data_IF_173009719546
#
_entry.id   IF_173009719546
#
_cell.length_a   1.000
_cell.length_b   1.000
_cell.length_c   1.000
_cell.angle_alpha   90.00
_cell.angle_beta   90.00
_cell.angle_gamma   90.00
#
_symmetry.space_group_name_H-M   'P 1'
#
loop_
_entity.id
_entity.type
_entity.pdbx_description
1 polymer ?
#
# COMPACT_ATOMS: atom_id res chain seq x y z
N UNK A 1 -44.60 -48.50 -17.48
CA UNK A 1 -43.54 -47.78 -18.69
C UNK A 1 -42.34 -47.91 -17.76
N UNK A 2 -41.49 -49.09 -18.32
CA UNK A 2 -39.98 -48.66 -18.80
C UNK A 2 -39.00 -47.85 -17.74
N UNK A 3 -38.17 -48.77 -17.80
CA UNK A 3 -36.64 -48.50 -17.24
C UNK A 3 -35.93 -47.46 -16.98
N UNK A 4 -34.71 -48.11 -16.26
CA UNK A 4 -33.40 -48.73 -16.00
C UNK A 4 -32.53 -47.68 -15.11
N UNK A 5 -32.53 -48.76 -13.77
CA UNK A 5 -31.16 -49.36 -13.20
C UNK A 5 -30.05 -48.17 -13.08
N UNK A 6 -28.76 -48.12 -12.35
CA UNK A 6 -28.01 -49.59 -11.66
C UNK A 6 -27.31 -48.55 -10.49
N UNK A 7 -27.76 -49.70 -9.54
CA UNK A 7 -26.51 -50.14 -8.26
C UNK A 7 -25.24 -50.13 -7.74
N UNK A 8 -25.05 -49.70 -6.65
CA UNK A 8 -24.82 -50.27 -5.45
C UNK A 8 -22.90 -49.73 -5.65
N UNK A 9 -22.27 -49.81 -4.54
CA UNK A 9 -21.94 -50.41 -3.50
C UNK A 9 -20.57 -51.25 -4.04
N UNK A 10 -19.41 -50.73 -3.34
CA UNK A 10 -18.79 -51.49 -2.39
C UNK A 10 -17.77 -51.34 -1.97
N UNK A 11 -17.35 -51.58 -0.83
CA UNK A 11 -15.76 -51.38 -0.26
C UNK A 11 -15.06 -53.09 -0.42
N UNK A 12 -13.87 -52.91 -0.64
CA UNK A 12 -12.64 -54.02 0.19
C UNK A 12 -11.81 -53.16 -0.15
N UNK A 13 -10.38 -53.17 1.05
CA UNK A 13 -9.84 -54.38 1.45
C UNK A 13 -8.63 -55.05 0.42
N UNK A 14 -7.50 -54.54 0.66
CA UNK A 14 -6.47 -55.67 0.61
C UNK A 14 -6.17 -56.49 0.28
N UNK A 15 -4.82 -57.15 -0.78
CA UNK A 15 -4.14 -58.03 -0.51
C UNK A 15 -3.15 -58.75 -1.35
N UNK A 16 -1.36 -58.27 -0.67
CA UNK A 16 -0.30 -58.98 -1.66
C UNK A 16 -0.07 -59.63 -2.59
N UNK A 17 0.61 -59.20 -3.11
CA UNK A 17 2.17 -60.55 -3.58
C UNK A 17 3.26 -60.45 -3.98
N UNK A 18 3.98 -60.82 -3.36
CA UNK A 18 5.60 -60.94 -3.10
C UNK A 18 6.14 -61.28 -4.39
N UNK A 19 7.40 -60.73 -4.82
CA UNK A 19 8.76 -61.61 -5.19
C UNK A 19 9.98 -60.50 -5.21
N UNK A 20 11.21 -61.01 -5.20
CA UNK A 20 12.10 -60.69 -4.41
C UNK A 20 13.31 -59.46 -4.87
N UNK A 21 14.08 -59.28 -4.09
CA UNK A 21 15.37 -58.97 -3.64
C UNK A 21 16.23 -58.97 -4.99
N UNK A 22 17.04 -58.33 -5.77
CA UNK A 22 18.38 -58.33 -6.37
C UNK A 22 17.81 -58.49 -7.80
N UNK A 23 17.56 -57.32 -8.42
CA UNK A 23 17.98 -56.98 -10.08
C UNK A 23 18.41 -55.52 -9.61
N UNK A 24 19.72 -55.35 -8.82
CA UNK A 24 20.63 -54.94 -10.03
C UNK A 24 20.59 -53.51 -10.43
N UNK A 25 21.05 -52.33 -9.21
CA UNK A 25 22.75 -52.17 -8.64
C UNK A 25 23.14 -51.08 -9.84
N UNK A 26 21.96 -50.59 -10.74
CA UNK A 26 22.91 -49.44 -12.01
C UNK A 26 22.31 -48.17 -11.21
N UNK A 27 21.02 -47.85 -10.45
CA UNK A 27 20.80 -46.41 -9.67
C UNK A 27 21.51 -46.11 -8.81
N UNK A 28 22.35 -46.64 -8.68
CA UNK A 28 23.47 -46.28 -7.26
C UNK A 28 24.30 -45.45 -7.67
N UNK A 29 24.43 -44.17 -8.60
CA UNK A 29 25.46 -43.03 -8.96
C UNK A 29 24.68 -42.18 -9.36
N UNK A 30 23.20 -42.12 -9.49
CA UNK A 30 22.69 -40.46 -9.48
C UNK A 30 21.92 -40.16 -8.31
N UNK A 31 22.13 -40.99 -7.20
CA UNK A 31 21.47 -40.99 -5.94
C UNK A 31 22.28 -39.83 -5.07
N UNK A 32 23.60 -39.20 -5.05
CA UNK A 32 24.37 -38.63 -4.26
C UNK A 32 24.16 -37.15 -4.70
N UNK A 33 23.15 -36.61 -5.73
CA UNK A 33 23.29 -35.73 -5.87
C UNK A 33 22.05 -34.98 -5.24
N UNK A 34 20.94 -35.98 -4.47
CA UNK A 34 19.45 -35.32 -4.13
C UNK A 34 19.52 -35.73 -2.66
N UNK A 35 20.65 -35.34 -2.16
CA UNK A 35 20.57 -35.74 -0.50
C UNK A 35 21.43 -34.37 0.69
N UNK A 36 21.12 -33.37 -0.25
CA UNK A 36 21.71 -31.93 0.87
C UNK A 36 20.65 -30.76 0.83
N UNK A 37 19.29 -31.08 0.66
CA UNK A 37 18.33 -29.52 1.26
C UNK A 37 17.90 -29.85 2.11
N UNK A 38 17.55 -31.18 2.75
CA UNK A 38 17.02 -31.32 3.77
C UNK A 38 17.70 -31.17 5.57
N UNK A 39 17.67 -29.54 5.48
CA UNK A 39 18.08 -28.73 6.37
C UNK A 39 18.10 -27.36 6.14
N UNK A 40 16.98 -26.68 5.80
CA UNK A 40 16.96 -25.38 5.83
C UNK A 40 15.54 -24.77 5.88
N UNK A 41 14.36 -25.54 6.87
CA UNK A 41 13.46 -24.87 7.11
C UNK A 41 13.71 -24.52 8.28
N UNK A 42 12.97 -23.14 8.85
CA UNK A 42 12.65 -22.41 10.48
C UNK A 42 13.87 -21.49 11.33
N UNK A 43 13.94 -20.67 10.53
CA UNK A 43 13.78 -19.38 11.22
C UNK A 43 14.07 -18.13 10.80
N UNK A 44 12.98 -18.37 10.00
CA UNK A 44 12.63 -16.78 9.58
C UNK A 44 11.37 -16.92 9.69
N UNK A 45 11.21 -16.46 11.76
CA UNK A 45 9.65 -15.81 11.71
C UNK A 45 9.34 -14.51 10.95
N UNK A 46 8.04 -14.57 10.15
CA UNK A 46 7.44 -14.01 9.62
C UNK A 46 7.21 -12.71 10.56
N UNK A 47 7.57 -11.98 10.70
CA UNK A 47 7.71 -10.91 11.18
C UNK A 47 5.59 -10.57 11.20
N UNK A 48 5.05 -10.78 11.88
CA UNK A 48 3.49 -10.41 12.08
C UNK A 48 3.00 -9.36 12.29
N UNK A 49 3.85 -8.50 10.40
CA UNK A 49 3.01 -6.92 11.25
C UNK A 49 1.74 -7.26 10.41
N UNK A 50 0.62 -7.30 11.29
CA UNK A 50 -0.52 -7.17 11.37
C UNK A 50 -0.75 -6.16 9.56
N UNK A 51 -0.90 -6.71 8.84
CA UNK A 51 -1.60 -5.95 7.59
C UNK A 51 -2.48 -5.49 8.09
N UNK A 52 -2.24 -4.24 7.74
CA UNK A 52 -3.11 -3.13 8.13
C UNK A 52 -3.93 -2.58 7.19
N UNK A 53 -5.02 -3.08 6.82
CA UNK A 53 -6.27 -2.77 6.16
C UNK A 53 -6.08 -1.11 5.59
N UNK A 54 -5.35 -0.56 4.92
CA UNK A 54 -5.50 0.35 4.66
C UNK A 54 -6.17 -0.08 3.43
N UNK A 55 -6.95 0.63 2.86
CA UNK A 55 -7.22 0.30 1.71
C UNK A 55 -6.33 1.28 0.38
N UNK A 56 -6.19 0.30 -0.64
CA UNK A 56 -5.37 0.79 -1.51
C UNK A 56 -5.27 2.11 -2.40
N UNK A 57 -4.56 2.90 -2.10
CA UNK A 57 -4.60 4.21 -3.01
C UNK A 57 -4.41 3.71 -4.07
N UNK A 58 -5.46 4.36 -5.92
CA UNK A 58 -5.42 4.35 -6.81
C UNK A 58 -4.40 5.47 -7.17
N UNK A 59 -2.80 4.98 -7.66
CA UNK A 59 -2.53 6.77 -8.04
C UNK A 59 -2.38 6.29 -9.71
N UNK A 60 -3.07 5.47 -10.22
CA UNK A 60 -3.31 5.58 -11.93
C UNK A 60 -4.53 6.20 -12.27
N UNK A 61 -5.54 6.55 -11.14
CA UNK A 61 -6.56 7.35 -11.51
C UNK A 61 -6.44 8.90 -11.83
N UNK A 62 -6.54 8.88 -13.46
CA UNK A 62 -6.55 10.70 -13.45
C UNK A 62 -7.72 10.94 -12.73
N UNK A 63 -7.23 12.46 -12.19
CA UNK A 63 -7.99 13.94 -11.68
C UNK A 63 -8.33 14.94 -12.35
N UNK A 64 -9.69 15.45 -12.72
CA UNK A 64 -9.58 16.82 -13.56
C UNK A 64 -8.92 17.55 -12.70
N UNK A 65 -8.52 18.67 -13.18
CA UNK A 65 -7.93 19.88 -11.93
C UNK A 65 -7.68 21.53 -12.73
N UNK A 66 -8.40 21.20 -13.90
CA UNK A 66 -9.14 22.62 -14.63
C UNK A 66 -10.07 23.39 -13.22
N UNK A 67 -10.78 22.62 -12.36
CA UNK A 67 -11.46 23.08 -11.48
C UNK A 67 -11.26 23.57 -10.20
N UNK A 68 -11.65 24.40 -9.23
CA UNK A 68 -10.81 24.89 -8.30
C UNK A 68 -9.63 26.05 -7.89
N UNK A 69 -9.26 25.88 -9.30
CA UNK A 69 -8.12 27.04 -9.10
C UNK A 69 -6.82 26.74 -8.91
N UNK A 70 -6.60 25.46 -9.39
CA UNK A 70 -5.47 25.45 -9.42
C UNK A 70 -3.84 26.11 -9.89
N UNK A 71 -3.25 26.61 -9.55
CA UNK A 71 -2.21 27.23 -10.52
C UNK A 71 -1.61 26.44 -11.26
N UNK A 72 -1.09 25.25 -11.08
CA UNK A 72 -0.80 23.70 -12.27
C UNK A 72 -1.32 24.06 -13.54
N UNK A 73 -2.83 24.28 -13.04
CA UNK A 73 -3.63 23.46 -14.29
C UNK A 73 -4.16 24.55 -14.96
N UNK A 74 -4.89 25.16 -14.27
CA UNK A 74 -5.71 26.58 -14.39
C UNK A 74 -4.62 28.35 -14.39
N UNK A 75 -3.99 28.00 -15.34
CA UNK A 75 -2.94 28.92 -15.23
C UNK A 75 -2.92 30.48 -15.90
N UNK A 76 -4.35 30.87 -16.64
CA UNK A 76 -4.76 31.82 -16.98
C UNK A 76 -5.40 32.52 -15.78
N UNK A 77 -5.17 32.70 -14.15
CA UNK A 77 -5.74 33.60 -13.24
C UNK A 77 -4.25 33.80 -12.39
N UNK A 78 -3.38 32.78 -12.91
CA UNK A 78 -1.57 33.17 -12.02
C UNK A 78 -0.44 34.00 -12.56
N UNK A 79 -0.11 35.13 -12.37
CA UNK A 79 0.65 35.97 -12.68
C UNK A 79 2.04 35.63 -12.83
N UNK A 80 2.39 34.39 -12.78
CA UNK A 80 3.41 33.48 -12.02
C UNK A 80 3.71 32.29 -13.25
N UNK A 81 2.23 32.07 -13.73
CA UNK A 81 2.26 30.89 -15.02
C UNK A 81 3.00 31.48 -16.20
N UNK A 82 3.77 30.63 -16.37
CA UNK A 82 4.48 30.51 -17.40
C UNK A 82 3.24 30.99 -18.31
N UNK A 83 2.85 32.32 -19.23
CA UNK A 83 1.63 32.79 -20.38
C UNK A 83 2.07 31.88 -21.86
N UNK A 84 1.70 30.43 -21.64
CA UNK A 84 2.35 29.57 -22.85
C UNK A 84 0.76 29.00 -23.13
N UNK A 85 0.30 29.84 -24.41
CA UNK A 85 -0.76 29.54 -24.99
C UNK A 85 -0.73 28.19 -25.87
N UNK A 86 -1.70 27.24 -25.65
CA UNK A 86 -2.04 26.37 -26.85
C UNK A 86 -3.09 25.55 -26.19
N UNK A 87 -3.46 24.91 -27.49
CA UNK A 87 -4.37 23.48 -27.06
C UNK A 87 -3.57 22.24 -26.10
N UNK A 88 -4.29 21.81 -25.65
CA UNK A 88 -3.80 20.03 -24.89
C UNK A 88 -2.27 20.29 -24.89
N UNK A 89 -2.04 21.41 -23.33
CA UNK A 89 -0.80 21.69 -22.65
C UNK A 89 -0.79 20.96 -21.50
N UNK A 90 0.28 19.74 -21.35
CA UNK A 90 0.66 19.11 -20.54
C UNK A 90 1.59 19.89 -19.39
N UNK A 91 0.75 20.17 -17.95
CA UNK A 91 1.53 21.09 -16.98
C UNK A 91 2.51 19.91 -16.20
N UNK A 92 3.95 20.38 -15.91
CA UNK A 92 4.57 19.95 -15.32
C UNK A 92 5.74 20.35 -14.21
N UNK A 93 4.94 21.71 -14.05
CA UNK A 93 5.76 22.65 -14.27
C UNK A 93 5.81 23.02 -12.13
N UNK A 94 4.81 23.12 -11.35
CA UNK A 94 4.28 23.50 -10.13
C UNK A 94 4.74 22.15 -8.95
N UNK A 95 5.29 22.49 -8.06
CA UNK A 95 5.75 21.59 -7.32
C UNK A 95 4.86 20.94 -6.29
N UNK A 96 3.61 20.42 -7.15
CA UNK A 96 2.28 20.10 -6.01
C UNK A 96 1.80 18.35 -6.98
N UNK A 97 0.98 17.53 -6.63
CA UNK A 97 0.36 16.43 -6.75
C UNK A 97 -0.58 16.25 -7.71
N UNK A 98 -0.88 15.54 -8.89
CA UNK A 98 -2.22 15.12 -9.49
C UNK A 98 -2.71 14.24 -8.49
N UNK A 99 -2.69 13.64 -7.44
CA UNK A 99 -3.48 13.00 -6.75
C UNK A 99 -4.03 13.02 -5.44
N UNK A 100 -5.10 12.70 -5.06
CA UNK A 100 -6.10 12.93 -4.30
C UNK A 100 -5.16 12.93 -2.73
N UNK A 101 -5.54 13.66 -2.05
CA UNK A 101 -5.38 13.68 -0.53
C UNK A 101 -5.26 12.60 0.49
N UNK A 102 -4.89 11.52 1.50
CA UNK A 102 -5.24 10.71 1.75
C UNK A 102 -6.81 11.19 2.66
N UNK A 103 -7.50 9.81 2.57
CA UNK A 103 -9.09 10.15 2.72
C UNK A 103 -8.91 10.33 4.38
N UNK A 104 -7.84 9.99 5.45
CA UNK A 104 -7.54 10.42 6.92
C UNK A 104 -7.79 11.97 6.50
N UNK A 105 -7.12 12.96 6.02
CA UNK A 105 -7.34 14.28 5.54
C UNK A 105 -8.38 14.81 5.10
N UNK A 106 -9.27 14.12 3.81
CA UNK A 106 -10.02 14.70 3.25
C UNK A 106 -10.99 14.50 4.62
N UNK A 107 -11.57 13.72 5.35
CA UNK A 107 -12.46 13.01 6.15
C UNK A 107 -12.74 14.14 7.46
N UNK A 108 -11.42 14.82 7.61
CA UNK A 108 -11.33 15.91 8.87
C UNK A 108 -11.95 16.81 8.72
N UNK A 109 -11.23 17.38 7.12
CA UNK A 109 -11.62 18.77 6.66
C UNK A 109 -12.96 18.78 6.45
N UNK A 110 -13.51 17.38 5.40
CA UNK A 110 -15.26 17.47 5.41
C UNK A 110 -15.93 17.55 7.03
N UNK A 111 -15.63 17.17 7.94
CA UNK A 111 -16.13 17.65 9.02
C UNK A 111 -15.95 18.91 9.91
N UNK A 112 -14.82 19.59 9.84
CA UNK A 112 -14.40 20.67 9.93
C UNK A 112 -15.34 21.48 9.57
N UNK A 113 -15.70 21.49 7.99
CA UNK A 113 -16.81 22.29 6.73
C UNK A 113 -17.73 22.36 7.38
N UNK A 114 -18.29 20.95 7.74
CA UNK A 114 -20.04 20.47 8.49
C UNK A 114 -19.84 21.46 9.67
N UNK A 115 -19.19 21.56 10.24
CA UNK A 115 -19.27 22.25 11.67
C UNK A 115 -19.88 23.77 11.46
N UNK A 116 -19.69 24.55 10.52
CA UNK A 116 -20.61 25.76 9.95
C UNK A 116 -20.24 26.95 10.80
N UNK A 117 -19.03 27.23 11.89
CA UNK A 117 -18.62 27.96 12.52
C UNK A 117 -16.73 28.11 11.89
N UNK A 118 -16.61 29.20 11.28
CA UNK A 118 -15.52 29.15 11.08
C UNK A 118 -14.46 30.62 11.68
N UNK A 119 -14.79 31.01 13.14
CA UNK A 119 -14.06 31.74 13.82
C UNK A 119 -12.62 31.41 14.08
N UNK A 120 -11.83 32.42 14.95
CA UNK A 120 -10.45 32.16 15.60
C UNK A 120 -10.73 31.22 15.77
N UNK A 121 -9.32 30.51 15.21
CA UNK A 121 -8.99 28.73 15.75
C UNK A 121 -7.82 28.77 16.44
N UNK A 122 -7.46 28.37 17.45
CA UNK A 122 -6.29 28.11 18.45
C UNK A 122 -6.00 26.57 17.45
N UNK A 123 -4.51 26.07 17.39
CA UNK A 123 -4.46 24.88 17.49
C UNK A 123 -4.64 24.01 18.53
N UNK A 124 -4.38 22.51 17.88
CA UNK A 124 -4.89 21.52 19.03
C UNK A 124 -3.92 21.45 19.56
N UNK A 125 -3.49 21.33 20.80
CA UNK A 125 -2.55 21.33 21.75
C UNK A 125 -1.42 20.02 21.56
N UNK A 126 -2.04 18.98 21.02
CA UNK A 126 -1.35 17.92 20.53
C UNK A 126 -0.72 17.63 19.44
N UNK A 127 -0.76 19.10 18.75
CA UNK A 127 0.13 19.51 17.44
C UNK A 127 1.84 18.76 17.59
N UNK A 128 1.99 19.16 18.18
CA UNK A 128 3.62 19.36 19.03
C UNK A 128 4.17 18.14 19.14
N UNK A 129 3.50 17.37 20.09
CA UNK A 129 3.04 15.19 20.17
C UNK A 129 3.25 15.11 18.37
N UNK A 130 2.34 15.52 17.54
CA UNK A 130 2.56 14.77 16.40
C UNK A 130 3.59 14.94 15.39
N UNK A 131 4.76 15.98 15.77
CA UNK A 131 5.31 16.89 14.98
C UNK A 131 6.56 16.48 15.43
N UNK A 132 6.98 15.89 16.69
CA UNK A 132 8.09 15.03 17.41
C UNK A 132 8.28 13.87 16.91
N UNK A 133 6.62 13.32 16.85
CA UNK A 133 6.30 12.11 16.90
C UNK A 133 6.82 11.51 15.62
N UNK A 134 6.22 12.51 14.14
CA UNK A 134 6.47 12.16 13.00
C UNK A 134 7.97 12.54 12.56
N UNK A 135 9.37 13.43 13.25
CA UNK A 135 10.44 13.57 13.04
C UNK A 135 11.16 12.03 13.86
N UNK A 136 10.43 11.75 14.53
CA UNK A 136 11.54 10.61 15.86
C UNK A 136 10.81 8.98 14.81
N UNK A 137 10.14 9.06 14.45
CA UNK A 137 10.19 7.58 13.43
C UNK A 137 10.37 7.53 11.98
N UNK A 138 10.48 8.48 11.39
CA UNK A 138 11.21 9.18 9.93
C UNK A 138 12.35 9.44 9.89
N UNK A 139 12.79 10.01 11.16
CA UNK A 139 14.46 10.82 10.80
C UNK A 139 15.37 10.45 11.82
N UNK A 140 14.68 9.57 13.18
CA UNK A 140 15.31 9.80 14.50
C UNK A 140 16.09 10.53 15.29
N UNK A 141 15.24 11.71 14.90
CA UNK A 141 15.25 13.29 15.39
C UNK A 141 13.75 13.49 16.20
N UNK A 142 14.38 13.92 17.41
CA UNK A 142 13.47 14.52 18.01
C UNK A 142 13.18 16.36 18.60
N UNK A 143 12.64 16.99 17.45
CA UNK A 143 13.19 18.57 17.95
C UNK A 143 12.39 18.77 19.04
N UNK A 144 12.93 20.00 20.16
CA UNK A 144 12.98 20.22 21.13
C UNK A 144 11.63 21.88 20.85
N UNK A 145 10.92 21.50 21.71
CA UNK A 145 9.68 21.95 21.92
C UNK A 145 9.27 23.48 21.50
N UNK A 146 10.73 24.22 21.96
CA UNK A 146 10.94 25.92 22.20
C UNK A 146 11.56 25.84 20.43
N UNK A 147 11.89 25.25 19.73
CA UNK A 147 12.61 25.60 18.97
C UNK A 147 11.43 25.60 17.35
N UNK A 148 10.20 25.26 17.55
CA UNK A 148 8.92 25.03 16.84
C UNK A 148 8.53 26.04 16.89
N UNK A 149 8.72 27.08 16.22
CA UNK A 149 7.36 27.95 15.50
C UNK A 149 7.00 27.83 14.64
N UNK A 150 5.64 27.82 14.57
CA UNK A 150 4.88 27.48 13.54
C UNK A 150 4.68 29.31 12.45
N UNK A 151 5.15 28.38 10.90
CA UNK A 151 4.63 29.64 10.10
C UNK A 151 3.88 28.85 9.27
N UNK A 152 3.08 30.05 8.66
CA UNK A 152 2.13 29.39 7.25
C UNK A 152 2.54 28.67 6.30
N UNK A 153 4.02 29.18 5.53
CA UNK A 153 4.39 28.34 4.55
C UNK A 153 5.93 28.94 4.66
N UNK A 154 6.59 28.06 4.03
CA UNK A 154 8.20 27.86 4.09
C UNK A 154 8.17 28.80 2.46
N UNK A 155 8.41 29.97 2.35
CA UNK A 155 9.02 30.47 1.14
C UNK A 155 10.25 30.83 1.13
N UNK A 156 10.98 30.54 0.01
CA UNK A 156 12.06 31.17 -0.40
C UNK A 156 12.32 32.64 -0.59
#
# INVERSE_FOLDING_TARGET
MRREAANANRNAKSWLFSVPLALQAEARLNGAVRVASTAFQSRHAKSTIAQRNVARVDFDQIHDRQQFGSVKWANQWDEFSPRVEGEDLLSLWTADMDFRAPEAVIARLREAADHGIYGYTRRDPRHYEIVQSWFARRHNWSPVLETLLPAPAIMP
#
